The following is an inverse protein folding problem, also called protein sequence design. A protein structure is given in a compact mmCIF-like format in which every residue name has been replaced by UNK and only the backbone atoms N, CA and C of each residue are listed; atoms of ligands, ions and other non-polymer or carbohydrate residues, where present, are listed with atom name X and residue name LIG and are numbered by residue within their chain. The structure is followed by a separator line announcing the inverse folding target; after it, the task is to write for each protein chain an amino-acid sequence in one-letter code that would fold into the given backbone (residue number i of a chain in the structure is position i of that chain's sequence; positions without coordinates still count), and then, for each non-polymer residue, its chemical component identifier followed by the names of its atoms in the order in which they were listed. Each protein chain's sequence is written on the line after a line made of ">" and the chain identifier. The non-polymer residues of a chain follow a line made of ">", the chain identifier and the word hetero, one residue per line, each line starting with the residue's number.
data_IF_521855073177
#
_entry.id   IF_521855073177
#
_cell.length_a   1.000
_cell.length_b   1.000
_cell.length_c   1.000
_cell.angle_alpha   90.00
_cell.angle_beta   90.00
_cell.angle_gamma   90.00
#
_symmetry.space_group_name_H-M   'P 1'
#
loop_
_entity.id
_entity.type
_entity.pdbx_description
1 polymer ?
#
# COMPACT_ATOMS: atom_id res chain seq x y z
N UNK A 1 50.40 -0.57 30.59
CA UNK A 1 50.43 1.32 30.60
C UNK A 1 50.08 1.33 28.94
N UNK A 2 48.58 1.77 29.17
CA UNK A 2 48.26 1.95 27.92
C UNK A 2 47.20 2.87 28.37
N UNK A 3 47.47 4.71 27.92
CA UNK A 3 46.64 5.65 28.56
C UNK A 3 45.63 5.99 27.22
N UNK A 4 44.93 6.08 28.07
CA UNK A 4 43.24 7.09 27.49
C UNK A 4 43.66 8.18 26.27
N UNK A 5 43.72 8.00 25.50
CA UNK A 5 43.38 9.68 24.39
C UNK A 5 42.20 9.45 24.30
N UNK A 6 41.30 10.27 25.08
CA UNK A 6 39.83 10.77 24.95
C UNK A 6 39.95 12.26 23.93
N UNK A 7 39.59 12.11 22.68
CA UNK A 7 39.25 12.78 21.58
C UNK A 7 38.40 14.26 22.32
N UNK A 8 39.64 15.56 22.14
CA UNK A 8 38.61 16.56 22.42
C UNK A 8 37.66 17.21 22.07
N UNK A 9 36.90 18.28 22.79
CA UNK A 9 35.63 18.60 22.52
C UNK A 9 35.63 19.51 20.99
N UNK A 10 36.49 20.13 20.30
CA UNK A 10 36.76 20.43 19.37
C UNK A 10 36.38 19.49 18.13
N UNK A 11 37.00 18.37 18.51
CA UNK A 11 36.68 17.36 17.16
C UNK A 11 35.51 16.84 17.31
N UNK A 12 34.76 17.15 18.13
CA UNK A 12 32.66 16.32 18.51
C UNK A 12 32.21 17.50 17.20
N UNK A 13 32.63 18.65 17.57
CA UNK A 13 31.85 20.03 17.55
C UNK A 13 31.94 20.26 15.47
N UNK A 14 33.39 19.80 15.05
CA UNK A 14 33.67 19.67 13.46
C UNK A 14 32.75 18.56 12.85
N UNK A 15 32.40 17.07 13.95
CA UNK A 15 31.87 16.06 13.06
C UNK A 15 30.11 16.59 12.74
N UNK A 16 29.71 17.10 14.01
CA UNK A 16 28.59 17.72 14.00
C UNK A 16 27.88 18.54 12.76
N UNK A 17 29.20 19.81 12.45
CA UNK A 17 28.94 20.46 11.27
C UNK A 17 29.12 19.99 9.83
N UNK A 18 29.77 18.82 9.79
CA UNK A 18 29.89 18.11 8.43
C UNK A 18 28.82 17.58 8.01
N UNK A 19 27.95 16.81 9.45
CA UNK A 19 26.77 15.74 8.81
C UNK A 19 25.54 17.21 8.32
N UNK A 20 25.25 18.75 8.69
CA UNK A 20 24.57 19.48 8.45
C UNK A 20 24.86 19.87 7.14
N UNK A 21 26.08 19.69 6.82
CA UNK A 21 26.11 20.00 5.59
C UNK A 21 25.62 19.36 3.86
N UNK A 22 25.53 18.42 4.34
CA UNK A 22 25.19 16.99 3.36
C UNK A 22 23.42 17.34 2.67
N UNK A 23 22.92 17.84 3.86
CA UNK A 23 21.02 18.11 4.05
C UNK A 23 20.92 19.04 3.10
N UNK A 24 21.88 19.59 1.78
CA UNK A 24 21.06 20.45 1.00
C UNK A 24 21.25 20.00 -0.19
N UNK A 25 20.24 18.77 -0.71
CA UNK A 25 19.78 19.32 -2.22
C UNK A 25 18.25 19.79 -2.19
N UNK A 26 18.80 20.58 -3.44
CA UNK A 26 17.69 21.29 -3.60
C UNK A 26 16.53 20.93 -4.53
N UNK A 27 15.94 20.16 -3.41
CA UNK A 27 14.27 19.66 -3.71
C UNK A 27 13.41 20.85 -3.13
N UNK A 28 12.81 21.32 -3.80
CA UNK A 28 12.06 22.70 -3.91
C UNK A 28 10.63 22.11 -2.69
N UNK A 29 11.50 22.01 -1.66
CA UNK A 29 9.94 22.15 -0.79
C UNK A 29 9.51 23.18 -0.64
N UNK A 30 8.43 24.10 -1.31
CA UNK A 30 7.88 25.26 -1.42
C UNK A 30 6.95 25.31 0.26
N UNK A 31 7.33 26.06 1.12
CA UNK A 31 6.32 26.24 1.96
C UNK A 31 5.00 25.95 1.85
N UNK A 32 4.20 25.17 2.78
CA UNK A 32 2.62 25.60 2.26
C UNK A 32 1.93 26.92 2.73
N UNK A 33 0.93 27.53 1.61
CA UNK A 33 0.48 28.69 1.85
C UNK A 33 -1.15 27.90 2.64
N UNK A 34 -1.07 28.04 3.68
CA UNK A 34 -2.50 27.50 4.86
C UNK A 34 -3.25 28.75 4.17
N UNK A 35 -4.14 28.53 3.39
CA UNK A 35 -5.67 29.33 3.54
C UNK A 35 -6.34 28.43 3.96
N UNK A 36 -7.44 28.15 5.08
CA UNK A 36 -8.32 27.68 5.21
C UNK A 36 -9.47 27.43 4.44
N UNK A 37 -9.17 26.49 3.78
CA UNK A 37 -10.38 25.87 2.80
C UNK A 37 -10.78 25.02 3.66
N UNK A 38 -12.70 25.38 3.91
CA UNK A 38 -12.88 24.74 4.97
C UNK A 38 -13.19 22.83 3.82
N UNK A 39 -12.40 21.95 4.11
CA UNK A 39 -12.36 20.85 3.40
C UNK A 39 -13.25 19.94 3.92
N UNK A 40 -14.28 19.77 3.02
CA UNK A 40 -15.17 18.28 3.62
C UNK A 40 -14.74 17.34 4.54
N UNK A 41 -15.31 16.72 5.33
CA UNK A 41 -14.82 15.46 6.03
C UNK A 41 -14.07 14.23 5.29
N UNK A 42 -14.67 14.57 3.66
CA UNK A 42 -14.33 13.60 2.81
C UNK A 42 -13.09 14.02 1.71
N UNK A 43 -12.70 15.30 1.86
CA UNK A 43 -11.87 15.71 0.53
C UNK A 43 -12.69 16.09 -0.49
N UNK A 44 -14.07 16.11 -0.59
CA UNK A 44 -15.27 16.54 -2.08
C UNK A 44 -15.45 15.10 -2.30
N UNK A 45 -15.22 14.23 -2.14
CA UNK A 45 -15.23 13.13 -2.82
C UNK A 45 -16.71 12.40 -1.98
N UNK A 46 -18.02 12.46 -2.87
CA UNK A 46 -19.28 11.66 -2.62
C UNK A 46 -19.53 10.45 -3.01
N UNK A 47 -19.16 9.99 -3.62
CA UNK A 47 -18.76 8.29 -4.54
C UNK A 47 -17.78 7.35 -4.77
N UNK A 48 -17.60 6.64 -4.27
CA UNK A 48 -16.39 6.18 -4.31
C UNK A 48 -16.75 4.57 -5.69
N UNK A 49 -16.10 4.32 -6.54
CA UNK A 49 -15.35 2.84 -7.29
C UNK A 49 -14.70 2.31 -6.66
N UNK A 50 -15.14 1.04 -6.57
CA UNK A 50 -13.74 0.15 -6.30
C UNK A 50 -13.81 -0.81 -7.10
N UNK A 51 -12.48 -1.45 -7.99
CA UNK A 51 -12.57 -2.11 -8.92
C UNK A 51 -12.05 -3.61 -8.03
N UNK A 52 -12.19 -4.96 -8.28
CA UNK A 52 -11.76 -5.69 -7.99
C UNK A 52 -12.70 -6.31 -6.21
N UNK A 53 -13.09 -6.83 -6.28
CA UNK A 53 -13.84 -7.74 -5.71
C UNK A 53 -13.03 -8.99 -4.44
N UNK A 54 -12.14 -9.14 -4.59
CA UNK A 54 -11.28 -9.88 -3.69
C UNK A 54 -10.86 -9.23 -2.38
N UNK A 55 -9.88 -9.68 -1.97
CA UNK A 55 -10.01 -9.41 -0.05
C UNK A 55 -9.34 -8.03 0.16
N UNK A 56 -8.83 -7.22 -0.72
CA UNK A 56 -8.30 -5.89 -0.88
C UNK A 56 -9.45 -4.99 -1.15
N UNK A 57 -9.97 -5.09 -2.26
CA UNK A 57 -10.74 -4.42 -2.58
C UNK A 57 -12.61 -4.25 -2.17
N UNK A 58 -12.70 -5.32 -1.68
CA UNK A 58 -13.87 -5.58 -0.45
C UNK A 58 -13.66 -4.76 0.85
N UNK A 59 -12.33 -4.84 1.56
CA UNK A 59 -11.78 -4.30 2.46
C UNK A 59 -12.12 -2.83 2.42
N UNK A 60 -11.87 -2.56 1.04
CA UNK A 60 -11.40 -0.63 1.45
C UNK A 60 -12.81 -0.17 0.78
N UNK A 61 -13.96 -0.84 0.20
CA UNK A 61 -15.36 -0.74 -0.08
C UNK A 61 -15.78 -0.61 1.42
N UNK A 62 -15.89 -1.44 2.32
CA UNK A 62 -16.21 -1.93 3.32
C UNK A 62 -15.70 -0.57 4.22
N UNK A 63 -14.92 -0.21 4.29
CA UNK A 63 -13.87 0.71 5.56
C UNK A 63 -14.38 1.95 4.87
N UNK A 64 -14.52 2.34 3.42
CA UNK A 64 -15.05 3.45 2.98
C UNK A 64 -16.59 3.86 3.56
N UNK A 65 -17.89 2.46 2.99
CA UNK A 65 -19.14 2.73 3.90
C UNK A 65 -19.23 3.04 5.30
N UNK A 66 -18.28 1.95 6.01
CA UNK A 66 -18.17 2.40 7.15
C UNK A 66 -17.71 3.68 8.05
N UNK A 67 -16.65 4.15 7.36
CA UNK A 67 -16.21 5.56 8.47
C UNK A 67 -16.42 6.78 7.44
N UNK A 68 -15.93 6.44 5.70
CA UNK A 68 -15.87 8.13 5.17
C UNK A 68 -17.51 7.90 5.13
N UNK A 69 -18.40 6.97 4.87
CA UNK A 69 -20.19 7.11 4.84
C UNK A 69 -20.02 7.27 3.39
N UNK A 70 -19.39 7.46 2.50
CA UNK A 70 -19.81 7.83 1.15
C UNK A 70 -20.63 6.04 0.16
N UNK A 71 -21.38 6.55 -0.81
CA UNK A 71 -22.03 5.19 -1.67
C UNK A 71 -20.51 4.49 -1.79
N UNK A 72 -20.45 3.15 -2.76
CA UNK A 72 -19.29 2.71 -2.98
C UNK A 72 -20.22 1.37 -4.26
N UNK A 73 -20.06 1.62 -5.01
CA UNK A 73 -19.58 0.81 -6.26
C UNK A 73 -18.88 0.05 -6.25
N UNK A 74 -18.91 -1.61 -6.21
CA UNK A 74 -18.09 -2.52 -5.83
C UNK A 74 -17.86 -3.26 -7.56
N UNK A 75 -17.33 -3.18 -8.11
CA UNK A 75 -17.19 -3.66 -9.75
C UNK A 75 -16.23 -4.79 -9.56
N UNK A 76 -17.26 -5.54 -10.06
CA UNK A 76 -16.03 -6.74 -10.43
C UNK A 76 -16.59 -7.92 -11.60
N UNK A 77 -16.00 -8.34 -12.91
CA UNK A 77 -16.69 -8.74 -13.90
C UNK A 77 -17.07 -10.47 -13.92
N UNK A 78 -16.21 -10.57 -12.85
CA UNK A 78 -16.70 -12.29 -12.43
C UNK A 78 -17.77 -12.28 -10.93
N UNK A 79 -18.93 -11.99 -11.55
CA UNK A 79 -20.03 -11.98 -10.58
C UNK A 79 -20.22 -12.96 -9.57
N UNK A 80 -19.79 -14.00 -9.64
CA UNK A 80 -19.57 -15.11 -8.55
C UNK A 80 -18.57 -14.64 -7.15
N UNK A 81 -17.54 -13.91 -8.05
CA UNK A 81 -16.30 -13.19 -6.98
C UNK A 81 -17.32 -12.07 -6.38
N UNK A 82 -18.08 -11.76 -7.22
CA UNK A 82 -18.63 -10.23 -6.60
C UNK A 82 -19.67 -10.48 -5.19
N UNK A 83 -20.50 -11.33 -5.91
CA UNK A 83 -21.58 -12.51 -4.90
C UNK A 83 -21.12 -13.07 -3.77
N UNK A 84 -19.58 -13.64 -3.74
CA UNK A 84 -18.85 -14.04 -2.18
C UNK A 84 -18.05 -12.66 -1.74
N UNK A 85 -17.96 -11.38 -2.56
CA UNK A 85 -17.20 -11.10 -1.63
C UNK A 85 -18.25 -10.29 -0.66
N UNK A 86 -19.64 -9.73 -1.60
CA UNK A 86 -20.58 -8.97 -0.55
C UNK A 86 -20.81 -10.25 0.49
N UNK A 87 -21.64 -11.47 0.48
CA UNK A 87 -21.63 -12.37 1.07
C UNK A 87 -20.72 -12.19 2.41
N UNK A 88 -19.27 -11.97 2.22
CA UNK A 88 -18.33 -11.77 3.19
C UNK A 88 -18.12 -10.72 3.92
N UNK A 89 -18.88 -9.49 3.31
CA UNK A 89 -18.53 -8.37 3.51
C UNK A 89 -19.90 -8.26 4.85
N UNK A 90 -20.66 -8.70 5.03
CA UNK A 90 -21.95 -9.18 5.39
C UNK A 90 -21.43 -10.29 6.86
N UNK A 91 -20.37 -10.84 6.66
CA UNK A 91 -20.25 -11.81 7.85
C UNK A 91 -18.97 -10.76 8.68
N UNK A 92 -18.35 -10.14 8.33
CA UNK A 92 -17.75 -9.17 8.88
C UNK A 92 -18.57 -8.11 9.42
N UNK A 93 -19.23 -7.31 9.17
CA UNK A 93 -20.22 -6.37 9.75
C UNK A 93 -20.83 -7.34 10.72
N UNK A 94 -21.43 -8.53 10.39
CA UNK A 94 -22.07 -9.21 11.78
C UNK A 94 -21.26 -9.52 13.01
N UNK A 95 -19.97 -9.98 12.63
CA UNK A 95 -18.59 -10.26 13.51
C UNK A 95 -18.23 -9.04 14.02
N UNK A 96 -18.29 -7.54 13.71
CA UNK A 96 -18.22 -6.63 14.51
C UNK A 96 -19.48 -5.77 15.18
N UNK A 97 -20.30 -6.25 15.38
CA UNK A 97 -21.73 -6.15 15.57
C UNK A 97 -22.18 -7.13 16.75
N UNK A 98 -21.28 -8.13 16.65
CA UNK A 98 -21.58 -9.41 17.79
C UNK A 98 -20.32 -8.70 18.89
N UNK A 99 -19.40 -8.29 18.09
CA UNK A 99 -17.82 -7.82 19.32
C UNK A 99 -18.40 -6.45 19.81
N UNK A 100 -19.71 -6.26 19.27
CA UNK A 100 -19.43 -4.57 19.81
C UNK A 100 -18.49 -3.48 19.54
N UNK A 101 -18.04 -3.70 18.61
CA UNK A 101 -17.61 -2.98 17.68
C UNK A 101 -18.11 -1.71 16.70
N UNK A 102 -19.47 -1.86 16.69
CA UNK A 102 -20.68 -1.44 15.72
C UNK A 102 -21.58 -1.35 15.96
N UNK A 103 -22.95 -0.80 15.88
CA UNK A 103 -24.11 -1.38 16.31
C UNK A 103 -24.75 -1.81 15.03
N UNK A 104 -25.80 -2.10 15.10
CA UNK A 104 -26.53 -2.84 14.39
C UNK A 104 -27.00 -1.76 13.32
N UNK A 105 -27.67 -0.52 13.66
CA UNK A 105 -27.94 0.50 12.55
C UNK A 105 -26.38 1.11 11.97
N UNK A 106 -25.60 1.18 12.59
CA UNK A 106 -23.70 1.10 11.53
C UNK A 106 -23.69 0.02 10.52
N UNK A 107 -23.89 -1.33 10.77
CA UNK A 107 -23.67 -2.29 10.16
C UNK A 107 -24.76 -2.11 8.42
N UNK A 108 -26.21 -1.44 8.87
CA UNK A 108 -26.70 -1.30 8.36
C UNK A 108 -26.80 -0.98 6.90
N UNK A 109 -26.49 0.59 7.89
CA UNK A 109 -25.67 1.44 7.02
C UNK A 109 -24.56 1.44 6.37
N UNK A 110 -23.86 0.80 6.70
CA UNK A 110 -22.43 0.59 5.45
C UNK A 110 -23.12 -0.37 4.89
N UNK A 111 -23.71 -1.45 4.57
CA UNK A 111 -24.21 -2.40 4.03
C UNK A 111 -25.22 -1.41 2.52
N UNK A 112 -26.02 -1.00 3.19
CA UNK A 112 -26.79 0.14 2.23
C UNK A 112 -26.31 0.93 1.56
N UNK A 113 -24.99 1.59 1.66
CA UNK A 113 -23.56 2.25 1.04
C UNK A 113 -23.17 1.33 -0.41
N UNK A 114 -23.27 -0.19 -0.07
CA UNK A 114 -22.40 -1.09 -1.25
C UNK A 114 -23.57 -1.21 -1.88
N UNK A 115 -23.07 -1.22 -3.60
CA UNK A 115 -23.79 -1.37 -4.41
C UNK A 115 -22.92 -2.45 -5.79
N UNK A 116 -23.28 -3.68 -6.16
CA UNK A 116 -22.27 -4.39 -6.91
C UNK A 116 -22.98 -3.84 -8.63
N UNK A 117 -21.83 -4.15 -9.34
CA UNK A 117 -21.85 -3.77 -10.70
C UNK A 117 -20.61 -4.77 -11.27
N UNK A 118 -20.86 -4.96 -12.16
CA UNK A 118 -19.88 -5.71 -13.36
C UNK A 118 -19.20 -5.34 -14.26
N UNK A 119 -20.09 -3.56 -14.74
CA UNK A 119 -18.88 -2.93 -15.58
C UNK A 119 -18.46 -2.14 -15.08
N UNK A 120 -17.20 -1.08 -15.68
CA UNK A 120 -16.34 -0.40 -15.21
C UNK A 120 -17.70 0.93 -15.87
N UNK A 121 -18.59 0.80 -17.00
CA UNK A 121 -19.04 2.32 -17.58
C UNK A 121 -20.07 2.03 -16.27
N UNK A 122 -20.42 1.69 -15.23
CA UNK A 122 -21.37 1.63 -13.94
C UNK A 122 -20.46 3.23 -13.45
N UNK A 123 -19.01 3.58 -13.33
CA UNK A 123 -18.38 4.52 -12.37
C UNK A 123 -18.53 5.91 -13.18
N UNK A 124 -19.76 6.00 -14.42
CA UNK A 124 -19.65 7.59 -15.13
C UNK A 124 -20.28 8.31 -13.67
N UNK A 125 -20.35 8.40 -12.84
CA UNK A 125 -20.53 9.37 -11.39
C UNK A 125 -20.32 9.70 -10.44
N UNK A 126 -18.84 8.63 -10.12
CA UNK A 126 -18.21 8.65 -9.13
C UNK A 126 -16.68 9.82 -9.28
N UNK A 127 -16.13 9.94 -7.97
CA UNK A 127 -15.47 11.00 -7.67
C UNK A 127 -13.67 10.48 -6.98
N UNK A 128 -14.25 9.25 -7.19
CA UNK A 128 -12.93 8.73 -6.62
C UNK A 128 -12.99 7.45 -7.25
N UNK A 129 -11.83 6.84 -7.84
CA UNK A 129 -11.80 5.31 -8.04
C UNK A 129 -10.65 4.41 -7.51
N UNK A 130 -10.63 3.47 -6.53
CA UNK A 130 -9.60 2.85 -6.05
C UNK A 130 -9.67 1.39 -6.93
N UNK A 131 -8.70 1.33 -7.75
CA UNK A 131 -8.56 -0.32 -8.53
C UNK A 131 -7.72 -1.11 -7.72
N UNK A 132 -8.07 -2.64 -7.50
CA UNK A 132 -7.29 -3.54 -6.59
C UNK A 132 -7.73 -5.10 -7.28
N UNK A 133 -7.14 -4.57 -8.79
CA UNK A 133 -7.39 -5.87 -9.26
C UNK A 133 -6.32 -7.15 -8.85
N UNK A 134 -5.32 -8.22 -9.43
CA UNK A 134 -4.19 -8.28 -9.37
C UNK A 134 -3.67 -8.27 -9.94
N UNK A 135 -1.86 -8.04 -9.67
CA UNK A 135 -1.02 -7.53 -9.79
C UNK A 135 -0.70 -7.36 -11.33
N UNK A 136 -1.12 -7.58 -12.26
CA UNK A 136 -0.56 -7.58 -13.63
C UNK A 136 -0.74 -6.72 -14.21
N UNK A 137 0.42 -5.61 -15.05
CA UNK A 137 0.49 -4.59 -15.32
C UNK A 137 -0.51 -4.14 -16.93
N UNK A 138 -0.79 -5.17 -17.27
CA UNK A 138 -1.38 -4.91 -18.67
C UNK A 138 -2.70 -4.74 -18.30
N UNK A 139 -3.37 -6.15 -17.63
CA UNK A 139 -4.59 -5.33 -17.16
C UNK A 139 -5.06 -4.36 -16.06
N UNK A 140 -4.01 -3.68 -15.39
CA UNK A 140 -4.17 -2.00 -15.00
C UNK A 140 -3.81 -0.79 -15.92
N UNK A 141 -3.17 -1.30 -16.79
CA UNK A 141 -3.03 -0.04 -18.13
C UNK A 141 -4.55 -0.06 -19.10
N UNK A 142 -4.97 -1.20 -19.26
CA UNK A 142 -6.36 -1.23 -19.72
C UNK A 142 -7.56 -0.97 -19.28
N UNK A 143 -7.45 -0.92 -17.75
CA UNK A 143 -8.66 -0.31 -16.83
C UNK A 143 -8.50 1.06 -16.73
N UNK A 144 -7.15 1.69 -16.57
CA UNK A 144 -6.91 2.93 -16.56
C UNK A 144 -7.22 3.91 -17.84
N UNK A 145 -6.89 3.33 -18.61
CA UNK A 145 -7.01 3.66 -20.01
C UNK A 145 -8.73 4.08 -20.07
N UNK A 146 -9.86 2.93 -20.11
CA UNK A 146 -11.35 2.75 -19.93
C UNK A 146 -11.43 4.18 -18.87
N UNK A 147 -11.15 3.25 -17.42
CA UNK A 147 -11.30 4.75 -16.40
C UNK A 147 -11.09 6.01 -17.05
N UNK A 148 -10.40 6.51 -18.01
CA UNK A 148 -9.80 7.96 -18.13
C UNK A 148 -11.17 8.57 -19.21
N UNK A 149 -11.65 7.38 -19.80
CA UNK A 149 -12.96 8.04 -21.20
C UNK A 149 -14.30 7.69 -19.95
N UNK A 150 -14.68 6.68 -19.34
CA UNK A 150 -15.99 6.62 -18.49
C UNK A 150 -15.68 7.61 -17.42
N UNK A 151 -14.90 8.16 -16.41
CA UNK A 151 -15.00 8.93 -15.24
C UNK A 151 -15.49 10.54 -15.25
N UNK A 152 -15.65 11.05 -14.79
CA UNK A 152 -15.89 12.46 -14.27
C UNK A 152 -14.60 12.85 -14.69
N UNK A 153 -13.97 13.79 -15.61
CA UNK A 153 -13.25 14.85 -15.39
C UNK A 153 -12.52 14.96 -13.74
N UNK A 154 -12.92 14.92 -13.19
CA UNK A 154 -12.88 15.49 -11.51
C UNK A 154 -12.05 14.51 -10.75
N UNK A 155 -12.67 13.09 -11.30
CA UNK A 155 -12.51 11.91 -10.54
C UNK A 155 -11.33 11.45 -10.45
N UNK A 156 -10.76 11.36 -9.18
CA UNK A 156 -9.36 10.75 -8.86
C UNK A 156 -9.51 9.18 -9.41
N UNK A 157 -8.61 8.74 -10.16
CA UNK A 157 -7.95 7.45 -10.30
C UNK A 157 -7.05 6.91 -9.34
N UNK A 158 -7.15 6.31 -8.47
CA UNK A 158 -6.45 5.99 -7.83
C UNK A 158 -6.21 4.21 -7.99
N UNK A 159 -5.11 3.46 -7.83
CA UNK A 159 -4.47 2.29 -7.76
C UNK A 159 -3.93 1.73 -6.42
N UNK A 160 -4.23 0.46 -6.12
CA UNK A 160 -3.81 -0.09 -5.08
C UNK A 160 -2.45 -1.30 -5.44
N UNK A 161 -2.08 -1.01 -6.30
CA UNK A 161 -0.68 -1.86 -6.43
C UNK A 161 0.29 -1.59 -5.65
N UNK A 162 1.40 -2.69 -5.36
CA UNK A 162 2.02 -2.91 -4.57
C UNK A 162 3.49 -2.61 -4.94
N UNK A 163 3.49 -2.82 -6.41
CA UNK A 163 5.10 -2.69 -7.37
C UNK A 163 4.96 -2.07 -8.46
N UNK A 164 3.82 -2.02 -9.38
CA UNK A 164 3.94 -1.32 -10.75
C UNK A 164 4.03 0.39 -10.62
N UNK A 165 4.69 1.02 -11.11
CA UNK A 165 4.52 2.12 -11.21
C UNK A 165 3.88 3.19 -11.93
N UNK A 166 3.56 3.93 -10.97
CA UNK A 166 2.41 5.01 -11.08
C UNK A 166 2.15 5.85 -12.21
N UNK A 167 3.69 6.16 -12.77
CA UNK A 167 4.06 7.07 -13.62
C UNK A 167 3.81 6.37 -14.94
N UNK A 168 4.10 4.99 -14.93
CA UNK A 168 3.57 3.96 -16.38
C UNK A 168 1.77 3.74 -16.05
N UNK A 169 1.17 3.60 -15.11
CA UNK A 169 0.10 3.65 -14.92
C UNK A 169 -0.78 4.41 -15.53
N UNK A 170 -0.11 6.21 -15.02
CA UNK A 170 -0.89 7.33 -15.47
C UNK A 170 -0.69 7.25 -16.87
N UNK A 171 0.53 6.98 -17.56
CA UNK A 171 0.89 6.93 -19.30
C UNK A 171 -0.23 6.66 -19.88
N UNK A 172 -0.78 5.10 -19.32
CA UNK A 172 -1.95 4.54 -19.79
C UNK A 172 -3.07 4.83 -19.85
N UNK A 173 -3.28 6.33 -19.53
CA UNK A 173 -4.80 6.82 -19.37
C UNK A 173 -4.87 7.46 -21.17
N UNK A 174 -3.79 7.97 -21.50
CA UNK A 174 -3.66 8.62 -22.65
C UNK A 174 -2.90 7.99 -23.92
N UNK A 175 -3.15 8.34 -25.40
CA UNK A 175 -2.65 7.97 -26.25
C UNK A 175 -1.30 9.44 -26.52
N UNK A 176 -1.46 10.28 -25.85
CA UNK A 176 -0.92 11.84 -26.68
C UNK A 176 -0.01 11.61 -24.82
N UNK A 177 1.21 11.82 -25.11
CA UNK A 177 2.08 12.02 -23.65
C UNK A 177 1.99 13.28 -23.53
N UNK A 178 1.72 14.23 -24.28
CA UNK A 178 1.53 16.17 -24.13
C UNK A 178 0.17 16.05 -23.06
N UNK A 179 -1.13 15.36 -23.38
CA UNK A 179 -2.13 14.90 -22.69
C UNK A 179 -2.51 14.80 -21.24
N UNK A 180 -1.63 15.74 -19.84
CA UNK A 180 -2.00 15.45 -18.64
C UNK A 180 -3.24 15.54 -17.94
N UNK A 181 -4.36 15.99 -18.92
CA UNK A 181 -5.85 15.73 -18.20
C UNK A 181 -6.05 14.91 -17.68
N UNK A 182 -5.53 13.51 -18.09
CA UNK A 182 -6.07 12.28 -17.29
C UNK A 182 -5.01 11.57 -16.73
N UNK A 183 -4.24 11.52 -17.11
CA UNK A 183 -2.57 11.04 -16.29
C UNK A 183 -2.43 11.89 -15.28
N UNK A 184 -2.61 13.24 -14.77
CA UNK A 184 -2.32 14.06 -13.75
C UNK A 184 -3.49 13.81 -12.72
N UNK A 185 -4.72 12.96 -12.65
CA UNK A 185 -5.63 12.80 -11.72
C UNK A 185 -5.14 10.84 -11.33
N UNK A 186 -4.09 10.51 -11.30
CA UNK A 186 -3.97 9.08 -11.53
C UNK A 186 -2.80 9.17 -9.67
N UNK A 187 -3.07 8.09 -9.10
CA UNK A 187 -2.39 8.26 -7.57
C UNK A 187 -2.22 6.81 -7.34
N UNK A 188 -1.27 6.29 -6.71
CA UNK A 188 -1.73 5.13 -5.68
C UNK A 188 -2.49 5.51 -4.14
N UNK A 189 -3.01 4.57 -4.00
CA UNK A 189 -3.59 4.45 -2.41
C UNK A 189 -2.84 3.14 -1.86
N UNK A 190 -1.61 2.52 -1.87
CA UNK A 190 -1.76 1.81 -1.14
C UNK A 190 -1.93 1.69 0.23
N UNK A 191 -3.18 0.75 0.27
CA UNK A 191 -3.51 -0.21 1.63
C UNK A 191 -2.66 -1.28 2.07
N UNK A 192 -2.53 -1.25 3.19
CA UNK A 192 -1.87 -2.37 3.82
C UNK A 192 -3.07 -2.96 4.29
N UNK A 193 -2.79 -4.72 3.86
CA UNK A 193 -3.49 -6.03 4.49
C UNK A 193 -3.39 -6.32 5.78
N UNK A 194 -4.61 -6.67 6.59
CA UNK A 194 -5.81 -6.25 6.12
C UNK A 194 -6.24 -5.08 6.17
N UNK A 195 -6.89 -4.45 5.12
CA UNK A 195 -7.32 -3.39 5.26
C UNK A 195 -8.68 -2.40 6.23
N UNK A 196 -9.09 -3.67 7.06
CA UNK A 196 -10.04 -2.65 8.54
C UNK A 196 -9.50 -2.90 9.53
N UNK A 197 -7.93 -3.84 9.30
CA UNK A 197 -6.99 -3.63 10.57
C UNK A 197 -5.87 -2.36 10.59
N UNK A 198 -5.55 -2.47 9.32
CA UNK A 198 -4.04 -1.71 8.93
C UNK A 198 -4.22 0.01 9.01
N UNK A 199 -3.90 0.42 9.42
CA UNK A 199 -4.28 2.38 9.66
C UNK A 199 -2.93 2.40 8.94
N UNK A 200 -1.86 2.13 8.05
CA UNK A 200 -1.33 2.95 6.72
C UNK A 200 -1.69 2.63 5.59
N UNK A 201 -1.98 3.62 4.81
CA UNK A 201 -1.98 4.11 3.69
C UNK A 201 -0.57 4.55 3.12
N UNK A 202 -0.29 4.20 2.00
CA UNK A 202 1.19 4.96 1.76
C UNK A 202 0.19 5.62 -0.27
N UNK A 203 0.48 6.74 0.03
CA UNK A 203 -0.29 8.08 -1.51
C UNK A 203 1.14 7.92 -2.37
N UNK A 204 1.37 7.60 -3.15
CA UNK A 204 2.72 7.12 -4.43
C UNK A 204 1.92 8.19 -5.26
N UNK A 205 2.98 9.49 -5.54
CA UNK A 205 2.40 10.10 -6.72
C UNK A 205 3.45 9.68 -8.31
N UNK A 206 3.02 9.44 -9.26
CA UNK A 206 3.69 9.20 -10.51
C UNK A 206 4.19 10.80 -10.90
N UNK A 207 5.19 10.92 -11.74
CA UNK A 207 5.35 11.96 -12.21
C UNK A 207 4.40 12.87 -13.18
N UNK A 208 3.32 12.57 -13.47
CA UNK A 208 2.27 13.10 -13.57
C UNK A 208 1.20 13.37 -12.60
N UNK A 209 1.04 12.87 -11.44
CA UNK A 209 0.33 13.60 -10.50
C UNK A 209 0.26 15.02 -10.23
N UNK A 210 -0.97 15.66 -10.25
CA UNK A 210 -1.22 17.09 -9.65
C UNK A 210 -1.22 17.06 -8.22
N UNK A 211 -0.80 18.18 -7.85
CA UNK A 211 -1.09 18.84 -6.09
C UNK A 211 -2.38 18.19 -5.90
N UNK A 212 -3.45 18.50 -6.74
CA UNK A 212 -4.58 18.51 -6.08
C UNK A 212 -5.15 16.94 -6.05
N UNK A 213 -4.46 16.01 -6.87
CA UNK A 213 -4.98 14.93 -7.00
C UNK A 213 -4.66 14.32 -5.69
N UNK A 214 -2.92 14.28 -5.78
CA UNK A 214 -2.53 14.16 -4.04
C UNK A 214 -3.36 14.58 -2.84
N UNK A 215 -3.71 15.76 -2.74
CA UNK A 215 -4.37 16.39 -1.75
C UNK A 215 -5.73 15.72 -1.79
N UNK A 216 -6.41 15.59 -2.76
CA UNK A 216 -7.69 14.92 -2.26
C UNK A 216 -7.71 13.39 -1.88
N UNK A 217 -6.26 12.47 -2.41
CA UNK A 217 -6.53 11.17 -1.87
C UNK A 217 -5.89 11.15 -0.28
N UNK A 218 -5.22 12.11 -0.05
CA UNK A 218 -4.58 12.07 1.14
C UNK A 218 -5.97 12.61 2.62
N UNK A 219 -6.78 13.29 1.45
CA UNK A 219 -7.73 13.63 2.68
C UNK A 219 -9.06 12.60 2.50
N UNK A 220 -9.61 12.05 1.52
CA UNK A 220 -10.21 10.72 1.81
C UNK A 220 -9.55 9.76 2.29
N UNK A 221 -8.67 9.30 2.15
CA UNK A 221 -7.84 7.87 3.12
C UNK A 221 -8.13 8.80 4.52
N UNK A 222 -7.84 10.06 5.01
CA UNK A 222 -8.03 10.41 6.26
C UNK A 222 -9.52 9.99 6.71
N UNK A 223 -10.54 10.55 6.01
CA UNK A 223 -11.75 10.31 6.12
C UNK A 223 -12.19 8.92 6.22
N UNK A 224 -11.58 7.90 5.47
CA UNK A 224 -11.50 6.55 5.87
C UNK A 224 -11.21 6.00 7.37
N UNK A 225 -10.79 6.50 7.78
CA UNK A 225 -9.50 6.40 9.01
C UNK A 225 -8.04 6.15 9.16
N UNK A 226 -7.71 6.20 7.97
CA UNK A 226 -6.38 6.37 7.59
C UNK A 226 -5.36 6.76 7.97
N UNK A 227 -3.94 6.70 8.30
CA UNK A 227 -2.84 7.34 8.00
C UNK A 227 -2.00 7.97 6.64
N UNK A 228 -2.12 8.23 6.09
CA UNK A 228 -1.49 8.75 4.98
C UNK A 228 -0.14 9.26 5.10
N UNK A 229 0.77 8.26 4.62
CA UNK A 229 2.26 9.12 4.10
C UNK A 229 2.62 9.14 2.76
N UNK A 230 3.24 9.75 2.51
CA UNK A 230 3.71 10.45 0.98
C UNK A 230 4.64 9.81 0.55
N UNK A 231 4.81 9.17 -0.38
CA UNK A 231 6.04 8.81 -1.02
C UNK A 231 5.92 8.66 -2.50
N UNK A 232 7.62 9.18 -2.80
CA UNK A 232 7.44 9.26 -4.75
C UNK A 232 7.75 8.07 -5.30
N UNK A 233 6.67 7.82 -6.57
CA UNK A 233 7.12 6.65 -7.79
C UNK A 233 8.32 5.89 -7.50
N UNK A 234 8.89 5.04 -6.66
CA UNK A 234 10.06 4.37 -6.36
C UNK A 234 9.94 2.89 -6.51
N UNK A 235 10.90 2.05 -6.91
CA UNK A 235 10.40 0.36 -6.33
C UNK A 235 10.41 0.53 -5.45
N UNK A 236 9.41 -0.72 -4.84
CA UNK A 236 8.65 -0.94 -3.61
C UNK A 236 8.47 0.12 -2.55
N UNK A 237 8.15 1.57 -3.11
CA UNK A 237 7.35 2.46 -2.66
C UNK A 237 8.54 2.92 -0.92
N UNK A 238 7.82 3.22 0.04
CA UNK A 238 8.25 3.50 1.28
C UNK A 238 8.29 2.33 2.05
N UNK A 239 7.07 1.09 1.99
CA UNK A 239 6.94 -0.25 3.28
C UNK A 239 8.11 -1.51 2.48
N UNK A 240 7.93 -1.79 1.33
CA UNK A 240 8.45 -2.90 0.68
C UNK A 240 9.84 -2.83 0.25
N UNK A 241 10.13 -1.23 0.14
CA UNK A 241 12.24 -0.83 0.21
C UNK A 241 12.43 -1.15 1.51
N UNK A 242 11.67 -0.86 2.64
CA UNK A 242 12.39 -1.27 3.96
C UNK A 242 12.10 -2.38 4.19
N UNK A 243 11.06 -3.07 4.45
CA UNK A 243 10.11 -4.47 4.87
C UNK A 243 11.43 -5.30 4.17
N UNK A 244 11.58 -5.32 3.10
CA UNK A 244 12.49 -6.60 1.99
C UNK A 244 13.51 -6.85 2.30
N UNK A 245 13.68 -5.64 2.46
CA UNK A 245 15.15 -6.12 2.89
C UNK A 245 15.50 -6.31 4.60
N UNK A 246 15.23 -6.01 5.32
CA UNK A 246 14.77 -6.54 6.69
C UNK A 246 14.61 -7.97 6.74
N UNK A 247 13.11 -8.08 5.89
CA UNK A 247 13.07 -9.65 6.03
C UNK A 247 14.05 -10.42 5.23
N UNK A 248 14.73 -10.24 4.41
CA UNK A 248 15.64 -10.70 3.40
C UNK A 248 17.16 -11.48 4.40
N UNK A 249 17.61 -9.69 5.66
CA UNK A 249 18.94 -10.00 6.44
C UNK A 249 18.62 -11.31 7.19
N UNK A 250 17.17 -11.17 7.69
CA UNK A 250 16.74 -12.26 8.66
C UNK A 250 16.57 -13.99 7.89
N UNK A 251 16.67 -13.83 6.84
CA UNK A 251 16.82 -14.93 6.15
C UNK A 251 18.30 -15.20 6.17
N UNK A 252 19.20 -14.36 5.71
CA UNK A 252 20.40 -14.33 5.54
C UNK A 252 21.16 -14.90 6.49
N UNK A 253 20.40 -14.45 8.25
CA UNK A 253 21.54 -14.73 9.34
C UNK A 253 21.05 -15.95 9.19
N UNK A 254 19.86 -16.59 9.22
CA UNK A 254 19.55 -18.16 9.56
C UNK A 254 20.02 -19.23 8.07
N UNK A 255 20.16 -18.47 7.07
CA UNK A 255 20.88 -19.15 5.91
C UNK A 255 22.46 -19.00 6.71
N UNK A 256 23.55 -18.23 6.90
CA UNK A 256 24.54 -18.01 7.46
C UNK A 256 24.82 -18.99 8.22
N UNK A 257 23.70 -19.42 9.52
CA UNK A 257 24.10 -19.83 11.09
C UNK A 257 24.21 -19.04 11.84
N UNK A 258 24.21 -17.44 11.60
CA UNK A 258 24.30 -16.41 12.66
C UNK A 258 23.24 -16.54 13.93
N UNK A 259 21.98 -17.22 13.36
CA UNK A 259 20.86 -17.58 14.74
C UNK A 259 20.15 -18.75 14.12
N UNK A 260 19.58 -19.24 15.24
CA UNK A 260 18.52 -20.22 15.07
C UNK A 260 17.24 -18.94 14.36
N UNK A 261 15.82 -19.68 13.95
CA UNK A 261 14.74 -18.81 13.39
C UNK A 261 13.99 -18.42 14.72
N UNK A 262 14.28 -19.53 16.04
CA UNK A 262 13.41 -18.77 17.16
C UNK A 262 14.53 -17.89 17.33
N UNK A 263 15.44 -17.75 17.97
CA UNK A 263 16.19 -16.48 18.35
C UNK A 263 16.81 -15.33 17.23
N UNK A 264 16.33 -15.65 16.41
CA UNK A 264 16.77 -14.27 15.21
C UNK A 264 14.49 -13.74 15.20
N UNK A 265 13.46 -14.40 15.70
CA UNK A 265 12.15 -13.76 15.65
C UNK A 265 12.22 -13.12 17.45
N UNK A 266 12.34 -13.78 18.07
CA UNK A 266 12.78 -13.65 19.30
C UNK A 266 13.74 -12.49 19.64
N UNK A 267 14.48 -12.06 19.31
CA UNK A 267 15.51 -11.13 19.54
C UNK A 267 14.94 -9.92 19.13
N UNK A 268 14.23 -9.80 17.53
CA UNK A 268 13.56 -8.33 17.02
C UNK A 268 12.21 -8.53 17.45
N UNK A 269 11.49 -9.54 18.23
CA UNK A 269 10.15 -8.93 18.73
C UNK A 269 10.12 -8.17 19.99
N UNK A 270 11.13 -8.15 20.94
CA UNK A 270 11.46 -8.32 22.28
C UNK A 270 12.28 -7.18 22.46
N UNK A 271 13.08 -6.92 21.24
CA UNK A 271 14.76 -6.20 21.56
C UNK A 271 14.26 -5.00 21.08
N UNK A 272 13.60 -5.02 19.75
CA UNK A 272 12.74 -3.82 19.03
C UNK A 272 11.15 -3.67 18.95
N UNK A 273 10.89 -4.45 19.50
CA UNK A 273 9.27 -4.35 19.93
C UNK A 273 8.31 -4.23 18.67
N UNK A 274 9.05 -4.83 17.94
CA UNK A 274 7.59 -5.55 16.93
C UNK A 274 6.91 -6.57 17.23
N UNK A 275 5.82 -6.15 16.14
CA UNK A 275 4.59 -7.26 16.95
C UNK A 275 4.99 -8.45 16.22
N UNK A 276 5.39 -9.04 15.27
CA UNK A 276 6.03 -10.29 14.87
C UNK A 276 7.23 -10.30 14.11
N UNK A 277 7.98 -11.26 14.61
CA UNK A 277 9.26 -11.44 13.89
C UNK A 277 9.79 -11.21 12.65
N UNK A 278 10.72 -10.98 11.70
CA UNK A 278 10.70 -11.04 10.25
C UNK A 278 10.48 -12.38 9.73
N UNK A 279 10.90 -14.00 10.28
CA UNK A 279 10.71 -14.68 9.43
C UNK A 279 9.32 -15.29 9.93
N UNK A 280 8.76 -14.84 11.12
CA UNK A 280 7.20 -15.04 11.18
C UNK A 280 6.48 -14.72 10.23
N UNK A 281 6.86 -13.04 10.13
CA UNK A 281 6.16 -11.94 9.09
C UNK A 281 6.34 -12.40 7.87
N UNK A 282 7.65 -12.97 7.54
CA UNK A 282 7.55 -13.46 5.93
C UNK A 282 6.56 -14.58 5.58
N UNK A 283 6.46 -15.19 6.14
CA UNK A 283 5.16 -16.78 6.46
C UNK A 283 4.27 -16.38 6.48
N UNK A 284 3.91 -14.94 7.17
CA UNK A 284 2.55 -14.45 7.13
C UNK A 284 2.18 -13.75 5.71
N UNK A 285 3.48 -13.28 4.96
CA UNK A 285 3.00 -12.49 3.77
C UNK A 285 2.91 -13.67 2.73
N UNK A 286 3.71 -14.66 2.47
CA UNK A 286 3.96 -15.79 1.80
C UNK A 286 4.61 -15.20 1.25
N UNK A 287 6.03 -16.19 1.13
CA UNK A 287 7.24 -16.08 0.47
C UNK A 287 7.73 -16.37 -0.85
N UNK A 288 6.42 -16.77 -1.29
CA UNK A 288 6.51 -16.36 -3.04
C UNK A 288 6.44 -15.01 -3.10
N UNK A 289 5.30 -14.39 -2.54
CA UNK A 289 5.07 -12.85 -1.92
C UNK A 289 6.60 -11.90 -2.17
N UNK A 290 6.86 -12.42 -1.22
CA UNK A 290 8.45 -11.86 -0.68
C UNK A 290 9.46 -12.08 -1.65
N UNK A 291 9.59 -12.80 -2.49
CA UNK A 291 10.63 -13.36 -3.56
C UNK A 291 10.03 -12.20 -4.26
N UNK A 292 8.97 -12.48 -5.09
CA UNK A 292 8.78 -11.54 -5.98
C UNK A 292 8.95 -9.97 -5.75
N UNK A 293 8.33 -9.33 -4.77
CA UNK A 293 8.91 -8.09 -4.63
C UNK A 293 10.51 -8.03 -4.71
N UNK A 294 11.27 -9.17 -3.34
CA UNK A 294 12.77 -8.43 -3.78
C UNK A 294 13.17 -8.72 -5.48
N UNK A 295 12.83 -9.44 -6.47
CA UNK A 295 12.87 -9.54 -7.29
C UNK A 295 12.72 -8.26 -8.23
N UNK A 296 11.72 -7.88 -7.96
CA UNK A 296 11.23 -6.73 -8.44
C UNK A 296 12.22 -5.34 -8.04
N UNK A 297 12.80 -5.26 -6.69
CA UNK A 297 13.05 -4.24 -6.10
C UNK A 297 15.02 -4.72 -7.06
N UNK A 298 15.23 -5.74 -7.03
CA UNK A 298 16.64 -5.83 -7.47
C UNK A 298 17.04 -5.54 -8.87
N UNK A 299 15.61 -6.07 -9.90
CA UNK A 299 15.42 -5.49 -11.47
C UNK A 299 15.81 -3.84 -11.56
N UNK A 300 14.90 -2.75 -10.59
CA UNK A 300 14.08 -2.21 -11.46
C UNK A 300 15.58 -1.19 -10.73
N UNK A 301 16.25 -1.32 -9.90
CA UNK A 301 17.25 -0.39 -9.02
C UNK A 301 18.74 -1.24 -9.36
N UNK A 302 18.72 -2.23 -9.64
CA UNK A 302 20.15 -3.21 -9.80
C UNK A 302 20.97 -3.03 -8.47
N UNK A 303 20.25 -2.92 -7.85
CA UNK A 303 21.47 -2.66 -6.18
C UNK A 303 21.37 -3.91 -5.45
N UNK A 304 22.34 -4.40 -5.25
CA UNK A 304 23.00 -5.58 -4.84
C UNK A 304 21.89 -6.02 -3.18
N UNK A 305 21.86 -5.16 -2.72
CA UNK A 305 21.86 -5.41 -1.15
C UNK A 305 19.87 -5.79 -1.35
N UNK A 306 19.13 -5.50 -2.77
CA UNK A 306 18.06 -6.65 -3.00
C UNK A 306 18.24 -7.58 -3.81
N UNK A 307 18.90 -8.19 -3.62
CA UNK A 307 19.05 -9.60 -3.90
C UNK A 307 18.67 -10.37 -3.48
N UNK A 308 17.94 -11.51 -3.52
CA UNK A 308 17.01 -12.27 -2.61
C UNK A 308 18.19 -13.51 -1.81
N UNK A 309 17.55 -14.13 -1.00
CA UNK A 309 18.75 -14.86 -0.26
C UNK A 309 18.31 -15.91 -0.81
N UNK A 310 19.44 -17.35 -1.21
CA UNK A 310 19.05 -18.16 -1.45
C UNK A 310 18.26 -19.32 -1.09
N UNK A 311 18.20 -19.58 0.13
CA UNK A 311 17.44 -19.98 1.24
C UNK A 311 15.83 -19.66 0.61
N UNK A 312 15.92 -18.48 0.56
CA UNK A 312 14.39 -17.78 0.43
C UNK A 312 13.98 -18.40 -0.88
N UNK A 313 14.89 -18.49 -2.01
CA UNK A 313 14.34 -19.09 -3.45
C UNK A 313 14.07 -20.83 -3.42
N UNK A 314 15.18 -21.46 -2.43
CA UNK A 314 14.56 -22.59 -2.19
C UNK A 314 13.56 -22.88 -1.41
N UNK A 315 13.33 -22.46 -0.55
CA UNK A 315 11.60 -22.17 0.19
C UNK A 315 10.89 -22.29 -0.71
N UNK A 316 10.42 -21.54 -1.69
CA UNK A 316 9.55 -20.88 -2.82
C UNK A 316 9.85 -22.17 -4.14
N UNK A 317 10.37 -22.75 -4.36
CA UNK A 317 10.95 -24.06 -5.13
C UNK A 317 10.40 -25.32 -4.74
N UNK A 318 10.29 -25.61 -3.30
CA UNK A 318 9.89 -26.10 -2.19
C UNK A 318 8.53 -26.50 -2.44
N UNK A 319 7.89 -24.98 -2.56
CA UNK A 319 6.60 -24.64 -2.19
C UNK A 319 6.14 -24.68 -0.30
N UNK A 320 7.02 -24.25 -0.18
CA UNK A 320 6.90 -23.64 1.32
C UNK A 320 6.75 -22.38 1.60
N UNK A 321 5.54 -21.61 1.12
CA UNK A 321 5.36 -20.18 0.80
C UNK A 321 4.74 -19.73 2.68
N UNK A 322 4.76 -20.25 3.22
CA UNK A 322 4.31 -19.67 4.59
C UNK A 322 2.98 -20.42 5.06
N UNK A 323 2.49 -19.68 5.71
CA UNK A 323 1.14 -20.21 6.42
C UNK A 323 -0.21 -20.17 5.73
N UNK A 324 0.25 -19.70 4.31
CA UNK A 324 -1.08 -20.04 3.31
C UNK A 324 -0.59 -21.19 2.68
N UNK A 325 0.77 -21.86 2.50
CA UNK A 325 0.67 -23.40 2.57
C UNK A 325 1.02 -24.61 3.76
N UNK A 326 0.79 -24.13 4.97
CA UNK A 326 0.71 -24.86 5.88
C UNK A 326 2.45 -25.03 6.61
N UNK A 327 3.19 -24.15 5.51
CA UNK A 327 4.25 -24.63 6.25
C UNK A 327 5.45 -23.55 5.25
N UNK A 328 6.37 -22.85 5.99
CA UNK A 328 7.43 -22.37 5.77
C UNK A 328 8.72 -22.12 6.53
N UNK A 329 9.00 -20.93 7.26
CA UNK A 329 10.15 -20.86 8.43
C UNK A 329 9.52 -21.75 9.58
N UNK A 330 8.16 -21.39 9.68
CA UNK A 330 7.35 -22.38 11.08
C UNK A 330 6.46 -23.25 9.94
N UNK A 331 5.92 -24.66 10.76
CA UNK A 331 4.89 -25.16 10.49
C UNK A 331 3.64 -24.50 11.22
N UNK A 332 2.38 -24.69 10.43
CA UNK A 332 1.10 -23.98 10.96
C UNK A 332 0.27 -25.07 10.69
#
# INVERSE_FOLDING_TARGET
>A
MYSDVLPTSTAMATAIARVRAVAKLPGQFRAFSSTPMVASATGGVKRLGVIGAGQMGLGIALVAAQRAQVPVTLVDANKAALDKGLAFAEKLLAKDVSKSRITQEQADQARSLLSPATSIDELSDVDFVIEAVPEIPNLKFEIFAKLAEVCPKHAVLATNTSSISITRIAASTTKDPTDTSASSRVVSTHFMNPVPIQKGVEIISGLQTSQETLDKAIAFCKAMGKVASVSADSPGFLANRILMPYINEAVICLETGVGDKESIDSIMKNGTNVPMGPLQLADFIGLDTCLAIMKVLYEETGDSKYRPSVLLRKMVDAGWLGKKSGKGFYDY
#
